data_IF_242051494098
#
_entry.id   IF_242051494098
#
_cell.length_a   1.000
_cell.length_b   1.000
_cell.length_c   1.000
_cell.angle_alpha   90.00
_cell.angle_beta   90.00
_cell.angle_gamma   90.00
#
_symmetry.space_group_name_H-M   'P 1'
#
loop_
_entity.id
_entity.type
_entity.pdbx_description
1 polymer ?
#
# COMPACT_ATOMS: atom_id res chain seq x y z
N UNK A 1 21.19 21.81 -9.12
CA UNK A 1 19.92 22.27 -7.92
C UNK A 1 18.74 21.96 -9.02
N UNK A 2 17.84 20.76 -9.30
CA UNK A 2 17.25 20.65 -9.77
C UNK A 2 15.76 21.16 -9.39
N UNK A 3 15.38 22.48 -10.01
CA UNK A 3 13.90 23.05 -9.94
C UNK A 3 12.96 22.10 -10.17
N UNK A 4 12.39 21.08 -9.23
CA UNK A 4 11.35 20.72 -9.70
C UNK A 4 9.64 21.41 -9.31
N UNK A 5 9.06 21.02 -9.62
CA UNK A 5 7.74 21.83 -8.58
C UNK A 5 7.65 20.95 -8.18
N UNK A 6 7.24 21.74 -6.54
CA UNK A 6 7.27 20.62 -5.43
C UNK A 6 6.04 19.78 -5.24
N UNK A 7 4.81 20.21 -5.86
CA UNK A 7 4.01 19.27 -6.37
C UNK A 7 3.58 18.23 -6.61
N UNK A 8 5.05 18.14 -8.12
CA UNK A 8 5.00 16.66 -8.91
C UNK A 8 6.20 15.97 -8.23
N UNK A 9 6.87 16.72 -7.25
CA UNK A 9 7.78 15.54 -7.01
C UNK A 9 6.70 14.65 -5.66
N UNK A 10 5.90 15.87 -4.91
CA UNK A 10 5.20 14.52 -4.14
C UNK A 10 4.19 13.55 -4.75
N UNK A 11 3.87 14.11 -5.72
CA UNK A 11 3.20 13.44 -6.55
C UNK A 11 3.48 11.64 -6.87
N UNK A 12 5.21 12.01 -7.86
CA UNK A 12 5.68 10.93 -7.90
C UNK A 12 5.85 9.77 -6.73
N UNK A 13 6.43 10.62 -5.68
CA UNK A 13 6.80 10.05 -4.25
C UNK A 13 5.59 8.91 -3.71
N UNK A 14 4.38 9.63 -3.64
CA UNK A 14 2.65 8.76 -3.20
C UNK A 14 2.89 7.94 -4.21
N UNK A 15 2.74 8.07 -5.71
CA UNK A 15 2.72 7.47 -7.17
C UNK A 15 3.11 5.86 -6.80
N UNK A 16 4.72 5.81 -6.59
CA UNK A 16 5.50 4.80 -6.42
C UNK A 16 5.30 3.91 -5.35
N UNK A 17 5.19 3.88 -4.22
CA UNK A 17 4.81 3.03 -3.37
C UNK A 17 2.95 2.01 -3.70
N UNK A 18 2.18 3.46 -4.25
CA UNK A 18 0.92 2.84 -4.22
C UNK A 18 1.19 2.06 -5.22
N UNK A 19 1.56 1.95 -6.45
CA UNK A 19 1.51 1.55 -7.77
C UNK A 19 2.30 0.15 -7.23
N UNK A 20 3.22 0.32 -6.70
CA UNK A 20 3.80 -1.03 -6.20
C UNK A 20 3.23 -2.14 -5.16
N UNK A 21 2.73 -1.42 -4.17
CA UNK A 21 1.73 -1.87 -3.70
C UNK A 21 0.40 -2.72 -4.07
N UNK A 22 0.15 -1.80 -4.94
CA UNK A 22 -1.18 -1.98 -6.05
C UNK A 22 -1.14 -3.55 -7.00
N UNK A 23 0.24 -3.25 -7.58
CA UNK A 23 0.71 -5.06 -8.41
C UNK A 23 0.76 -5.47 -7.59
N UNK A 24 1.79 -5.43 -6.90
CA UNK A 24 1.98 -6.76 -5.71
C UNK A 24 0.12 -7.39 -4.89
N UNK A 25 -0.21 -6.46 -4.72
CA UNK A 25 -1.96 -6.77 -4.37
C UNK A 25 -2.72 -7.59 -5.66
N UNK A 26 -2.39 -7.26 -6.49
CA UNK A 26 -2.98 -7.88 -7.83
C UNK A 26 -2.18 -9.21 -7.95
N UNK A 27 -1.10 -9.35 -8.14
CA UNK A 27 -0.67 -10.42 -8.44
C UNK A 27 -0.85 -11.91 -7.36
N UNK A 28 -0.96 -10.84 -5.91
CA UNK A 28 -1.10 -11.91 -5.05
C UNK A 28 -2.64 -12.34 -4.34
N UNK A 29 -3.45 -11.47 -5.11
CA UNK A 29 -5.06 -11.34 -4.76
C UNK A 29 -5.58 -12.89 -5.35
N UNK A 30 -4.90 -13.80 -6.12
CA UNK A 30 -5.84 -15.46 -5.90
C UNK A 30 -4.93 -15.65 -4.79
N UNK A 31 -5.63 -16.53 -3.65
CA UNK A 31 -5.02 -17.43 -2.96
C UNK A 31 -6.12 -18.72 -3.13
N UNK A 32 -5.62 -19.95 -3.49
CA UNK A 32 -5.88 -21.25 -3.52
C UNK A 32 -6.86 -21.44 -2.36
N UNK A 33 -7.83 -20.86 -1.34
CA UNK A 33 -8.52 -20.98 -0.22
C UNK A 33 -7.53 -21.21 0.61
N UNK A 34 -6.45 -21.58 0.94
CA UNK A 34 -5.76 -22.09 2.07
C UNK A 34 -5.68 -20.89 3.09
N UNK A 35 -5.58 -19.93 2.63
CA UNK A 35 -5.75 -18.95 3.88
C UNK A 35 -7.35 -18.68 4.35
N UNK A 36 -8.00 -19.12 3.89
CA UNK A 36 -9.65 -18.87 4.38
C UNK A 36 -9.21 -20.27 5.31
N UNK A 37 -9.06 -21.42 5.03
CA UNK A 37 -9.21 -22.38 5.50
C UNK A 37 -8.30 -22.88 6.99
N UNK A 38 -7.74 -21.66 7.42
CA UNK A 38 -6.94 -21.66 8.95
C UNK A 38 -8.26 -21.12 9.78
N UNK A 39 -7.72 -21.85 10.96
CA UNK A 39 -7.68 -21.73 11.98
C UNK A 39 -7.41 -19.81 12.55
N UNK A 40 -8.07 -18.92 12.39
CA UNK A 40 -7.86 -18.04 12.85
C UNK A 40 -7.82 -17.24 14.40
N UNK A 41 -7.21 -16.64 14.79
CA UNK A 41 -7.67 -16.48 16.35
C UNK A 41 -8.50 -15.00 16.50
N UNK A 42 -8.82 -15.00 17.56
CA UNK A 42 -10.39 -14.22 17.70
C UNK A 42 -9.68 -12.40 17.41
N UNK A 43 -8.58 -11.96 17.21
CA UNK A 43 -8.21 -10.86 16.84
C UNK A 43 -7.85 -10.62 15.75
N UNK A 44 -8.30 -11.71 14.67
CA UNK A 44 -7.49 -11.63 13.12
C UNK A 44 -8.60 -9.81 13.02
N UNK A 45 -7.72 -8.84 12.27
CA UNK A 45 -9.16 -8.25 11.68
C UNK A 45 -9.63 -8.57 10.35
N UNK A 46 -11.34 -8.12 10.02
CA UNK A 46 -11.72 -8.45 8.67
C UNK A 46 -10.48 -8.56 7.69
N UNK A 47 -10.81 -9.34 6.26
CA UNK A 47 -10.39 -8.92 5.28
C UNK A 47 -10.11 -7.64 4.68
N UNK A 48 -11.12 -7.09 4.74
CA UNK A 48 -11.38 -5.72 3.85
C UNK A 48 -10.93 -4.66 4.60
N UNK A 49 -10.11 -4.72 5.50
CA UNK A 49 -9.44 -3.57 5.97
C UNK A 49 -8.06 -3.76 5.98
N UNK A 50 -7.73 -4.62 5.33
CA UNK A 50 -5.80 -4.70 4.46
C UNK A 50 -6.19 -3.93 3.27
N UNK A 51 -7.37 -3.87 2.52
CA UNK A 51 -7.82 -3.08 1.53
C UNK A 51 -7.64 -1.67 2.18
N UNK A 52 -8.25 -1.18 2.99
CA UNK A 52 -8.30 -0.08 3.39
C UNK A 52 -7.08 0.58 4.20
N UNK A 53 -5.96 -0.46 4.71
CA UNK A 53 -4.98 -0.09 5.76
C UNK A 53 -3.50 0.63 5.15
N UNK A 54 -3.62 -0.38 4.05
CA UNK A 54 -2.49 -0.54 3.01
C UNK A 54 -2.18 1.07 2.51
N UNK A 55 -3.47 1.57 1.57
CA UNK A 55 -3.45 2.61 0.69
C UNK A 55 -3.08 3.64 1.56
N UNK A 56 -3.84 3.39 2.97
CA UNK A 56 -3.08 4.61 3.67
C UNK A 56 -1.37 4.73 3.92
N UNK A 57 -1.11 3.74 4.48
CA UNK A 57 -0.02 3.43 4.40
C UNK A 57 1.38 3.85 3.37
N UNK A 58 1.17 3.62 1.86
CA UNK A 58 1.79 4.01 0.92
C UNK A 58 1.85 5.66 0.88
N UNK A 59 0.65 5.98 1.19
CA UNK A 59 0.71 7.29 0.81
C UNK A 59 1.24 8.22 2.37
N UNK A 60 1.24 7.26 3.17
CA UNK A 60 2.64 7.81 4.34
C UNK A 60 3.63 7.94 4.24
N UNK A 61 4.31 6.88 3.65
CA UNK A 61 5.04 6.25 3.07
C UNK A 61 6.05 7.37 1.86
N UNK A 62 5.13 7.94 1.32
CA UNK A 62 5.29 9.01 0.36
C UNK A 62 5.55 10.27 0.60
N UNK A 63 4.67 10.17 1.35
CA UNK A 63 4.66 11.97 2.36
C UNK A 63 5.97 11.83 2.66
N UNK A 64 6.36 10.60 3.50
CA UNK A 64 8.01 10.44 4.55
C UNK A 64 9.07 10.62 3.63
N UNK A 65 8.76 10.33 2.35
CA UNK A 65 10.04 10.26 1.17
C UNK A 65 10.06 11.49 0.57
N UNK A 66 8.73 12.46 0.42
CA UNK A 66 9.11 13.77 -0.19
C UNK A 66 9.56 14.42 1.01
N UNK A 67 9.39 14.16 2.33
CA UNK A 67 10.34 15.12 3.62
C UNK A 67 11.61 14.57 3.71
N UNK A 68 12.05 13.75 3.30
CA UNK A 68 13.30 13.83 2.79
C UNK A 68 14.40 14.57 1.89
#
# INVERSE_FOLDING_TARGET
>A
MVRTNSVLTLIICIAIPLVAGSVSGMLTSKTDGWYDSLTRPSFNPPGYLFGIVWPVLYILMGISLYLI
#
